data_IF_193846454264
#
_entry.id   IF_193846454264
#
_cell.length_a   1.000
_cell.length_b   1.000
_cell.length_c   1.000
_cell.angle_alpha   90.00
_cell.angle_beta   90.00
_cell.angle_gamma   90.00
#
_symmetry.space_group_name_H-M   'P 1'
#
loop_
_entity.id
_entity.type
_entity.pdbx_description
1 polymer ?
#
# COMPACT_ATOMS: atom_id res chain seq x y z
N UNK A 1 -2.72 -40.05 -44.05
CA UNK A 1 -1.67 -40.77 -43.25
C UNK A 1 0.07 -39.40 -42.87
N UNK A 2 -0.92 -38.50 -41.66
CA UNK A 2 0.25 -38.76 -40.58
C UNK A 2 2.25 -38.81 -40.54
N UNK A 3 2.71 -38.00 -40.31
CA UNK A 3 3.32 -37.18 -39.15
C UNK A 3 3.56 -36.74 -39.36
N UNK A 4 2.89 -34.99 -38.44
CA UNK A 4 3.55 -33.78 -37.85
C UNK A 4 4.86 -34.32 -36.94
N UNK A 5 6.05 -33.86 -36.92
CA UNK A 5 6.93 -33.68 -36.03
C UNK A 5 6.77 -31.85 -35.78
N UNK A 6 6.59 -32.34 -34.68
CA UNK A 6 6.92 -31.19 -33.39
C UNK A 6 8.25 -31.26 -32.99
N UNK A 7 9.22 -30.20 -32.79
CA UNK A 7 10.12 -29.74 -32.17
C UNK A 7 9.60 -29.38 -30.86
N UNK A 8 9.23 -29.27 -29.51
CA UNK A 8 9.01 -28.51 -28.55
C UNK A 8 10.24 -28.72 -27.93
N UNK A 9 11.03 -27.70 -27.71
CA UNK A 9 12.31 -27.19 -26.67
C UNK A 9 11.32 -26.90 -25.40
N UNK A 10 11.62 -28.16 -24.34
CA UNK A 10 11.56 -27.91 -22.95
C UNK A 10 12.66 -26.96 -22.15
N UNK A 11 12.53 -25.61 -22.50
CA UNK A 11 13.07 -24.89 -21.34
C UNK A 11 12.01 -24.50 -20.43
N UNK A 12 11.66 -25.47 -19.16
CA UNK A 12 11.27 -24.91 -18.40
C UNK A 12 12.16 -25.03 -16.77
N UNK A 13 12.16 -24.05 -16.42
CA UNK A 13 12.01 -23.18 -15.21
C UNK A 13 12.90 -23.55 -13.88
N UNK A 14 14.17 -23.16 -13.84
CA UNK A 14 14.29 -23.22 -12.50
C UNK A 14 13.29 -22.52 -11.70
N UNK A 15 12.64 -22.91 -10.93
CA UNK A 15 11.47 -22.40 -9.82
C UNK A 15 12.84 -22.60 -9.10
N UNK A 16 12.65 -21.40 -8.40
CA UNK A 16 13.28 -20.86 -7.02
C UNK A 16 12.69 -21.45 -6.10
N UNK A 17 12.94 -22.27 -5.41
CA UNK A 17 12.31 -23.11 -4.34
C UNK A 17 11.85 -22.14 -2.94
N UNK A 18 10.46 -22.15 -3.00
CA UNK A 18 9.55 -22.17 -1.74
C UNK A 18 10.03 -21.22 -1.17
N UNK A 19 9.17 -20.36 -0.92
CA UNK A 19 8.63 -19.46 0.10
C UNK A 19 7.96 -20.66 0.75
N UNK A 20 8.00 -21.09 1.92
CA UNK A 20 7.57 -21.76 3.05
C UNK A 20 6.32 -20.95 3.59
N UNK A 21 5.30 -21.29 2.92
CA UNK A 21 3.86 -20.92 3.57
C UNK A 21 3.48 -20.88 4.80
N UNK A 22 4.77 -20.70 5.62
CA UNK A 22 3.83 -20.75 6.82
C UNK A 22 2.65 -20.21 7.31
N UNK A 23 1.58 -20.83 8.19
CA UNK A 23 0.27 -20.21 8.50
C UNK A 23 0.75 -19.02 9.66
N UNK A 24 0.88 -18.02 9.16
CA UNK A 24 1.37 -16.67 10.04
C UNK A 24 0.34 -16.23 10.59
N UNK A 25 -0.40 -16.52 11.84
CA UNK A 25 -1.48 -15.88 12.11
C UNK A 25 -1.37 -14.51 12.49
N UNK A 26 -2.76 -13.96 11.46
CA UNK A 26 -2.62 -12.51 11.72
C UNK A 26 -3.76 -12.46 12.95
N UNK A 27 -3.26 -11.36 13.83
CA UNK A 27 -4.38 -10.79 15.20
C UNK A 27 -4.91 -9.00 14.62
N UNK A 28 -5.82 -8.73 14.79
CA UNK A 28 -6.42 -7.16 14.78
C UNK A 28 -6.69 -6.48 15.56
N UNK A 29 -6.13 -5.29 15.86
CA UNK A 29 -5.68 -4.09 17.12
C UNK A 29 -7.82 -3.96 17.44
N UNK A 30 -7.90 -3.52 18.78
CA UNK A 30 -8.89 -3.09 19.79
C UNK A 30 -9.06 -1.54 18.36
N UNK A 31 -10.55 -1.62 18.14
CA UNK A 31 -11.32 -0.71 16.77
C UNK A 31 -10.59 0.96 16.91
N UNK A 32 -11.50 1.26 18.10
CA UNK A 32 -11.17 2.31 18.87
C UNK A 32 -9.70 3.29 18.71
N UNK A 33 -9.05 2.85 19.23
CA UNK A 33 -7.38 3.23 18.84
C UNK A 33 -6.98 3.23 17.91
N UNK A 34 -7.43 2.24 17.02
CA UNK A 34 -7.25 1.74 15.52
C UNK A 34 -7.55 3.27 14.98
N UNK A 35 -8.73 3.64 14.99
CA UNK A 35 -9.91 4.52 14.19
C UNK A 35 -9.16 5.93 14.61
N UNK A 36 -9.01 6.16 16.19
CA UNK A 36 -8.20 7.63 16.09
C UNK A 36 -6.62 7.84 16.26
N UNK A 37 -5.93 6.53 15.50
CA UNK A 37 -4.40 6.81 14.85
C UNK A 37 -4.97 6.79 12.98
N UNK A 38 -5.41 6.10 12.66
CA UNK A 38 -6.08 6.24 11.19
C UNK A 38 -5.87 7.09 10.87
N UNK A 39 -7.37 8.45 11.53
CA UNK A 39 -7.59 9.45 11.36
C UNK A 39 -6.78 10.56 11.62
N UNK A 40 -5.56 10.52 12.09
CA UNK A 40 -4.86 11.12 13.17
C UNK A 40 -3.18 10.91 11.72
N UNK A 41 -3.50 10.22 11.11
CA UNK A 41 -2.54 9.74 10.24
C UNK A 41 -2.65 9.56 8.79
N UNK A 42 -3.75 9.05 8.63
CA UNK A 42 -4.44 9.31 6.71
C UNK A 42 -5.36 10.14 6.57
N UNK A 43 -4.71 10.76 5.57
CA UNK A 43 -5.45 11.90 4.74
C UNK A 43 -5.64 12.07 3.67
N UNK A 44 -7.37 12.11 3.07
CA UNK A 44 -7.69 12.64 1.84
C UNK A 44 -8.25 13.75 1.03
N UNK A 45 -7.56 14.42 0.67
CA UNK A 45 -7.56 15.62 -0.07
C UNK A 45 -7.69 15.66 -1.69
N UNK A 46 -8.37 16.52 -2.14
CA UNK A 46 -8.70 17.31 -3.27
C UNK A 46 -7.53 18.28 -3.62
N UNK A 47 -6.74 18.22 -4.72
CA UNK A 47 -5.61 19.36 -4.89
C UNK A 47 -6.21 19.60 -6.55
N UNK A 48 -6.28 20.93 -6.58
CA UNK A 48 -6.90 21.70 -8.45
C UNK A 48 -5.67 21.71 -8.86
N UNK A 49 -4.00 21.23 -8.34
CA UNK A 49 -2.86 21.45 -8.67
C UNK A 49 -2.74 21.00 -9.82
N UNK A 50 -1.67 21.80 -10.86
CA UNK A 50 -1.53 21.20 -12.35
C UNK A 50 -0.14 19.94 -12.05
N UNK A 51 -0.72 18.47 -11.67
CA UNK A 51 0.56 17.24 -11.63
C UNK A 51 1.11 17.56 -13.05
N UNK A 52 2.32 17.68 -13.06
CA UNK A 52 3.50 17.64 -14.51
C UNK A 52 3.27 16.21 -14.40
N UNK A 53 3.58 16.06 -15.69
CA UNK A 53 3.78 14.51 -16.41
C UNK A 53 4.84 13.90 -14.91
N UNK A 54 3.92 13.09 -14.86
CA UNK A 54 4.97 11.80 -13.99
C UNK A 54 5.37 10.68 -14.76
N UNK A 55 6.56 10.46 -14.77
CA UNK A 55 6.80 9.13 -15.73
C UNK A 55 6.74 7.80 -14.51
N UNK A 56 6.93 8.25 -13.58
CA UNK A 56 6.27 6.60 -12.93
C UNK A 56 4.72 6.44 -12.57
N UNK A 57 4.07 6.88 -13.51
CA UNK A 57 2.27 6.59 -13.53
C UNK A 57 2.07 5.06 -13.47
N UNK A 58 1.47 4.60 -12.63
CA UNK A 58 0.85 3.27 -12.67
C UNK A 58 -0.66 3.24 -13.21
N UNK A 59 -1.38 2.84 -14.23
CA UNK A 59 -2.95 2.71 -14.82
C UNK A 59 -3.33 1.69 -14.09
N UNK A 60 -4.54 1.91 -13.94
CA UNK A 60 -5.88 1.24 -13.88
C UNK A 60 -5.86 -0.23 -14.99
N UNK A 61 -6.16 -0.84 -14.52
CA UNK A 61 -6.86 -2.01 -16.26
C UNK A 61 -7.53 -1.30 -17.15
N UNK A 62 -8.65 -0.51 -16.57
CA UNK A 62 -9.45 0.28 -17.57
C UNK A 62 -8.56 1.65 -18.34
N UNK A 63 -7.75 1.96 -17.75
CA UNK A 63 -6.83 2.91 -18.15
C UNK A 63 -7.58 4.39 -17.96
N UNK A 64 -8.52 4.24 -17.35
CA UNK A 64 -9.36 5.40 -16.73
C UNK A 64 -8.70 6.41 -15.62
N UNK A 65 -8.08 5.81 -14.90
CA UNK A 65 -7.59 5.95 -14.07
C UNK A 65 -6.30 5.89 -13.54
N UNK A 66 -4.87 6.64 -13.15
CA UNK A 66 -3.71 6.71 -12.79
C UNK A 66 -3.18 6.59 -11.68
N UNK A 67 -1.91 6.49 -10.82
CA UNK A 67 -1.60 6.78 -9.51
C UNK A 67 -0.08 7.04 -9.87
N UNK A 68 0.57 7.64 -8.85
CA UNK A 68 1.87 7.87 -8.48
C UNK A 68 1.74 7.91 -6.79
N UNK A 69 3.31 7.54 -6.80
CA UNK A 69 3.59 8.12 -5.15
C UNK A 69 5.02 8.71 -5.00
N UNK A 70 4.79 9.70 -4.21
CA UNK A 70 6.29 10.39 -3.72
C UNK A 70 6.12 10.69 -2.55
N UNK A 71 7.43 11.10 -1.98
CA UNK A 71 7.34 10.72 -0.07
C UNK A 71 8.26 12.58 -0.20
N UNK A 72 7.95 12.85 1.65
CA UNK A 72 8.89 14.19 2.09
C UNK A 72 9.83 13.15 3.14
N UNK A 73 10.79 14.07 3.36
CA UNK A 73 11.55 13.60 4.67
C UNK A 73 10.61 14.27 5.79
N UNK A 74 10.47 14.12 6.66
CA UNK A 74 9.93 14.73 8.25
C UNK A 74 10.76 14.60 8.94
N UNK A 75 11.43 13.86 9.35
CA UNK A 75 12.10 13.83 10.39
C UNK A 75 13.12 12.80 10.57
N UNK A 76 14.53 13.31 10.86
CA UNK A 76 16.01 12.26 11.08
C UNK A 76 15.17 12.11 12.81
N UNK A 77 14.55 10.82 13.11
CA UNK A 77 14.50 10.45 14.10
C UNK A 77 15.86 9.28 14.93
N UNK A 78 16.21 8.97 15.97
CA UNK A 78 17.18 8.16 16.09
C UNK A 78 16.70 6.63 15.72
N UNK A 79 15.29 6.76 15.84
CA UNK A 79 14.86 5.15 15.40
C UNK A 79 14.80 5.19 13.89
N UNK A 80 15.10 5.88 12.82
CA UNK A 80 15.09 5.48 11.68
C UNK A 80 14.60 6.79 10.77
N UNK A 81 14.72 7.36 9.58
CA UNK A 81 14.00 8.41 8.82
C UNK A 81 12.38 7.68 8.76
N UNK A 82 11.70 8.97 9.32
CA UNK A 82 10.27 8.88 9.28
C UNK A 82 10.25 9.83 7.76
N UNK A 83 9.27 8.98 6.60
CA UNK A 83 8.29 9.60 5.56
C UNK A 83 6.92 9.69 5.55
N UNK A 84 6.43 10.91 5.27
CA UNK A 84 5.51 11.06 4.70
C UNK A 84 4.82 10.96 3.14
N UNK A 85 4.55 10.04 3.15
CA UNK A 85 3.71 9.04 1.65
C UNK A 85 3.00 10.15 1.25
N UNK A 86 2.86 10.75 -0.27
CA UNK A 86 1.67 11.09 -0.76
C UNK A 86 1.87 9.68 -2.52
N UNK A 87 0.51 9.54 -2.10
CA UNK A 87 -0.49 8.81 -3.06
C UNK A 87 -0.98 9.54 -4.02
N UNK A 88 -0.44 10.11 -5.05
CA UNK A 88 -1.62 11.07 -5.54
C UNK A 88 -2.45 10.47 -7.18
N UNK A 89 -3.30 10.13 -6.76
CA UNK A 89 -4.33 9.41 -7.66
C UNK A 89 -5.31 10.70 -9.17
N UNK A 90 -5.07 10.37 -9.92
CA UNK A 90 -5.62 11.01 -11.29
C UNK A 90 -7.13 9.92 -11.95
N UNK A 91 -8.16 10.77 -11.92
CA UNK A 91 -9.81 9.84 -12.07
C UNK A 91 -10.58 10.57 -13.72
N UNK A 92 -9.67 11.35 -14.54
CA UNK A 92 -10.21 12.46 -15.39
C UNK A 92 -10.71 13.67 -14.70
N UNK A 93 -10.65 15.17 -15.39
CA UNK A 93 -11.09 15.95 -14.67
C UNK A 93 -9.95 17.17 -14.06
N UNK A 94 -10.62 18.15 -13.65
CA UNK A 94 -9.79 19.12 -12.75
C UNK A 94 -8.90 18.78 -11.70
N UNK A 95 -8.90 18.03 -11.32
CA UNK A 95 -8.34 17.55 -9.59
C UNK A 95 -7.68 16.58 -9.81
N UNK A 96 -6.89 16.07 -8.57
CA UNK A 96 -6.59 14.93 -8.51
C UNK A 96 -6.54 14.73 -7.05
N UNK A 97 -6.90 13.29 -6.24
CA UNK A 97 -7.06 13.12 -5.17
C UNK A 97 -5.54 12.96 -4.64
N UNK A 98 -5.17 13.10 -3.53
CA UNK A 98 -3.60 12.85 -2.83
C UNK A 98 -4.35 12.26 -1.24
N UNK A 99 -4.03 10.83 -1.24
CA UNK A 99 -3.80 10.25 -0.16
C UNK A 99 -2.69 10.52 0.09
N UNK A 100 -2.38 11.07 1.86
CA UNK A 100 -1.09 11.14 2.69
C UNK A 100 -1.14 9.74 3.40
N UNK A 101 -0.10 9.48 3.38
CA UNK A 101 0.42 8.69 5.27
C UNK A 101 1.32 9.38 5.79
N UNK A 102 0.99 9.52 7.52
CA UNK A 102 1.71 10.31 7.85
C UNK A 102 2.68 9.82 8.71
N UNK A 103 4.01 10.18 8.63
CA UNK A 103 4.84 9.25 9.86
C UNK A 103 5.13 7.67 9.43
N UNK A 104 5.72 7.46 8.37
CA UNK A 104 5.99 5.94 8.03
C UNK A 104 7.14 5.87 8.02
N UNK A 105 7.77 4.99 8.69
CA UNK A 105 9.41 4.56 8.66
C UNK A 105 9.33 3.97 6.92
N UNK A 106 10.54 4.47 6.69
CA UNK A 106 11.11 4.33 5.67
C UNK A 106 11.45 2.85 5.50
N UNK A 107 11.55 2.14 6.31
CA UNK A 107 11.60 0.74 5.69
C UNK A 107 10.28 0.25 5.65
N UNK A 108 9.12 0.96 5.69
CA UNK A 108 7.66 0.90 5.37
C UNK A 108 7.54 1.35 3.97
N UNK A 109 8.21 0.90 2.72
CA UNK A 109 7.11 1.92 1.79
C UNK A 109 6.08 1.09 1.44
N UNK A 110 4.87 2.00 1.47
CA UNK A 110 3.59 1.60 1.11
C UNK A 110 3.43 1.00 -0.01
N UNK A 111 3.11 -0.20 -0.36
CA UNK A 111 2.64 -0.94 -1.64
C UNK A 111 1.34 -0.42 -1.99
N UNK A 112 1.34 0.27 -2.96
CA UNK A 112 -0.22 0.45 -4.07
C UNK A 112 -0.13 -0.71 -4.82
N UNK A 113 -1.50 -0.82 -4.87
CA UNK A 113 -2.06 -1.27 -6.61
C UNK A 113 -3.34 -1.29 -6.71
N UNK A 114 -3.62 -1.72 -7.90
CA UNK A 114 -5.15 -1.99 -8.26
C UNK A 114 -5.60 -3.34 -8.20
N UNK A 115 -6.76 -3.27 -7.23
CA UNK A 115 -7.03 -4.67 -6.93
C UNK A 115 -8.35 -4.69 -7.87
N UNK A 116 -8.88 -3.92 -8.71
CA UNK A 116 -9.58 -4.03 -10.24
C UNK A 116 -9.65 -2.46 -10.46
N UNK A 117 -10.49 -2.24 -11.71
CA UNK A 117 -10.90 -0.80 -12.45
C UNK A 117 -10.87 0.72 -11.20
N UNK A 118 -11.10 0.60 -10.39
CA UNK A 118 -11.64 1.40 -9.44
C UNK A 118 -11.17 1.76 -8.15
N UNK A 119 -10.41 0.67 -7.55
CA UNK A 119 -10.39 0.16 -6.12
C UNK A 119 -8.27 0.13 -6.17
N UNK A 120 -8.08 0.64 -5.31
CA UNK A 120 -6.38 0.82 -4.40
C UNK A 120 -6.29 -0.10 -3.78
N UNK A 121 -5.89 -0.80 -3.40
CA UNK A 121 -5.28 -1.19 -1.98
C UNK A 121 -3.69 -0.89 -2.18
N UNK A 122 -4.08 -0.44 -1.01
CA UNK A 122 -2.56 0.46 0.02
C UNK A 122 -2.32 -0.45 0.91
N UNK A 123 -1.37 -0.53 1.49
CA UNK A 123 -0.73 -1.54 2.85
C UNK A 123 0.86 -0.78 2.96
N UNK A 124 1.34 -0.72 4.66
CA UNK A 124 2.42 -0.06 5.06
C UNK A 124 2.73 -0.82 6.08
N UNK A 125 3.85 -0.94 6.23
CA UNK A 125 4.47 -2.00 7.69
C UNK A 125 5.32 -1.21 8.78
N UNK A 126 5.59 -1.64 9.73
CA UNK A 126 6.07 -0.87 10.61
C UNK A 126 7.04 -2.42 11.74
N UNK A 127 8.33 -2.25 11.02
CA UNK A 127 8.97 -3.13 11.32
C UNK A 127 9.07 -4.64 11.00
N UNK A 128 8.16 -5.05 10.15
CA UNK A 128 8.05 -6.40 10.27
C UNK A 128 7.02 -6.82 10.76
N UNK A 129 6.40 -5.84 12.30
CA UNK A 129 5.50 -6.47 12.68
C UNK A 129 4.03 -6.15 13.10
N UNK A 130 3.95 -4.94 12.66
CA UNK A 130 2.63 -4.25 12.32
C UNK A 130 2.65 -3.62 11.33
N UNK A 131 1.22 -3.52 10.87
CA UNK A 131 1.37 -3.20 9.25
C UNK A 131 0.03 -2.48 9.65
N UNK A 132 -0.47 -1.74 8.35
CA UNK A 132 -1.76 -1.34 8.14
C UNK A 132 -2.09 -1.23 6.69
N UNK A 133 -3.44 -1.30 6.48
CA UNK A 133 -3.91 -1.53 5.03
C UNK A 133 -5.29 -1.03 4.96
N UNK A 134 -5.52 -0.22 3.56
CA UNK A 134 -6.81 0.31 3.06
C UNK A 134 -7.47 0.02 1.73
N UNK A 135 -8.78 -0.31 1.44
CA UNK A 135 -9.25 -0.33 0.18
C UNK A 135 -9.73 1.28 -0.02
N UNK A 136 -9.11 1.63 -1.32
CA UNK A 136 -9.70 3.12 -1.19
C UNK A 136 -10.54 3.08 -3.02
N UNK A 137 -11.85 3.36 -2.75
CA UNK A 137 -12.70 3.46 -3.88
C UNK A 137 -12.28 5.02 -4.78
N UNK A 138 -11.73 5.09 -5.75
CA UNK A 138 -10.92 6.16 -6.79
C UNK A 138 -12.53 7.01 -7.54
N UNK A 139 -13.64 5.81 -7.40
CA UNK A 139 -14.37 6.61 -8.37
C UNK A 139 -15.69 7.42 -7.09
N UNK A 140 -16.08 6.54 -6.42
CA UNK A 140 -16.89 7.63 -5.14
C UNK A 140 -15.80 7.84 -4.15
N UNK A 141 -14.53 8.17 -4.16
CA UNK A 141 -14.12 8.97 -3.24
C UNK A 141 -13.92 8.67 -1.81
N UNK A 142 -13.89 7.23 -1.19
CA UNK A 142 -14.13 7.16 -0.17
C UNK A 142 -13.44 6.07 0.33
N UNK A 143 -12.87 5.46 1.54
CA UNK A 143 -12.16 4.28 2.03
C UNK A 143 -13.36 3.11 2.44
N UNK A 144 -13.28 1.95 1.70
CA UNK A 144 -14.23 0.99 1.76
C UNK A 144 -13.93 0.03 2.87
N UNK A 145 -12.59 -0.26 3.07
CA UNK A 145 -12.20 -0.83 4.14
C UNK A 145 -10.44 -0.93 4.82
N UNK A 146 -10.42 -0.56 6.03
CA UNK A 146 -9.35 -0.62 6.59
C UNK A 146 -8.93 -0.82 7.30
N UNK A 147 -7.58 -1.70 8.13
CA UNK A 147 -7.52 -2.67 9.24
C UNK A 147 -6.06 -2.20 9.41
N UNK A 148 -5.66 -3.00 10.91
CA UNK A 148 -4.37 -3.09 10.84
C UNK A 148 -4.31 -4.40 11.08
N UNK A 149 -2.84 -4.77 10.62
CA UNK A 149 -2.06 -5.98 10.35
C UNK A 149 -1.33 -6.39 11.88
N UNK A 150 -1.47 -7.47 12.40
CA UNK A 150 -0.34 -7.64 13.78
C UNK A 150 0.27 -9.21 12.76
N UNK A 151 1.27 -9.15 13.30
CA UNK A 151 1.94 -10.76 13.01
C UNK A 151 1.98 -11.14 14.15
N UNK A 152 2.22 -10.72 15.69
CA UNK A 152 2.25 -11.58 16.48
C UNK A 152 0.94 -11.28 17.76
N UNK A 153 0.55 -11.92 18.50
CA UNK A 153 -0.45 -11.34 18.81
C UNK A 153 -0.34 -9.62 20.10
N UNK A 154 -1.51 -8.95 20.15
CA UNK A 154 -1.66 -7.70 20.67
C UNK A 154 -1.53 -7.63 22.18
N UNK A 155 -1.38 -8.68 22.73
CA UNK A 155 -1.53 -8.78 24.12
C UNK A 155 -0.05 -8.35 24.71
N UNK A 156 0.56 -9.03 23.80
CA UNK A 156 2.36 -8.48 23.94
C UNK A 156 2.66 -7.02 23.51
N UNK A 157 2.49 -6.30 22.75
CA UNK A 157 2.65 -5.29 21.87
C UNK A 157 1.27 -4.02 22.17
N UNK A 158 1.87 -3.56 23.32
CA UNK A 158 1.00 -2.41 24.55
C UNK A 158 0.58 -1.67 24.01
N UNK A 159 1.22 -0.82 23.20
CA UNK A 159 0.25 0.53 22.29
C UNK A 159 1.59 0.74 21.19
N UNK A 160 0.89 1.36 20.20
CA UNK A 160 1.64 2.11 18.91
C UNK A 160 2.23 2.83 19.29
N UNK A 161 2.54 3.21 20.17
CA UNK A 161 3.34 4.21 20.94
C UNK A 161 5.01 3.31 21.70
N UNK A 162 4.99 2.33 21.28
CA UNK A 162 6.19 1.42 21.80
C UNK A 162 7.10 1.27 19.97
N UNK A 163 5.78 1.46 19.03
CA UNK A 163 6.62 1.26 17.89
C UNK A 163 6.98 2.11 17.55
N UNK A 164 7.16 3.51 17.99
CA UNK A 164 7.70 4.89 17.53
C UNK A 164 8.83 4.55 18.38
N UNK A 165 9.25 3.78 19.39
CA UNK A 165 11.04 3.83 19.79
C UNK A 165 11.15 3.16 18.54
#
# INVERSE_FOLDING_TARGET
MMRYLVAIILLFATVSPAFAAGKQKIYMAPQAEYEAWFNSNVTVNRSMDVMETVDARRNSPNEKYWFTITYALVNQAPSGQRLDYSIHIYKGGNYFLTITLFDVLMEGVPEVRWINDKQLYIEWWWKRKMGAYMIFDVENEYIAVRDMIFTEPPQRMQSYEDFKK
#
